data_IF_839071801690
#
_entry.id   IF_839071801690
#
_cell.length_a   1.000
_cell.length_b   1.000
_cell.length_c   1.000
_cell.angle_alpha   90.00
_cell.angle_beta   90.00
_cell.angle_gamma   90.00
#
_symmetry.space_group_name_H-M   'P 1'
#
loop_
_entity.id
_entity.type
_entity.pdbx_description
1 polymer ?
#
# COMPACT_ATOMS: atom_id res chain seq x y z
N UNK A 1 -16.34 -23.53 -0.14
CA UNK A 1 -15.50 -22.54 0.59
C UNK A 1 -14.60 -22.03 -0.37
N UNK A 2 -14.43 -21.06 -0.77
CA UNK A 2 -13.00 -20.49 -1.49
C UNK A 2 -12.00 -20.32 -0.71
N UNK A 3 -11.02 -20.72 -0.83
CA UNK A 3 -9.70 -20.90 -0.28
C UNK A 3 -8.90 -20.40 -1.35
N UNK A 4 -9.09 -18.76 -1.47
CA UNK A 4 -8.11 -18.41 -2.57
C UNK A 4 -7.05 -17.86 -1.21
N UNK A 5 -5.44 -18.59 -1.81
CA UNK A 5 -4.50 -18.10 -1.48
C UNK A 5 -3.49 -17.31 -2.47
N UNK A 6 -3.74 -15.88 -1.74
CA UNK A 6 -2.89 -14.84 -2.90
C UNK A 6 -1.85 -15.15 -3.36
N UNK A 7 -1.03 -14.66 -4.66
CA UNK A 7 -0.39 -14.95 -4.96
C UNK A 7 0.86 -13.92 -4.08
N UNK A 8 0.67 -13.03 -3.30
CA UNK A 8 1.80 -12.87 -2.14
C UNK A 8 2.21 -13.22 -1.02
N UNK A 9 1.41 -14.32 -1.10
CA UNK A 9 1.82 -15.53 0.27
C UNK A 9 2.39 -16.88 -0.44
N UNK A 10 2.10 -17.11 -1.70
CA UNK A 10 2.67 -18.41 -2.37
C UNK A 10 4.15 -18.09 -2.72
N UNK A 11 4.37 -16.92 -3.11
CA UNK A 11 6.21 -16.62 -3.23
C UNK A 11 6.43 -16.89 -2.22
N UNK A 12 6.52 -16.47 -1.20
CA UNK A 12 7.17 -17.07 0.35
C UNK A 12 7.33 -18.41 0.31
N UNK A 13 7.09 -19.23 -0.29
CA UNK A 13 7.19 -20.35 -0.38
C UNK A 13 7.70 -20.87 -1.53
N UNK A 14 8.28 -22.43 -1.50
CA UNK A 14 8.57 -23.54 -2.59
C UNK A 14 7.82 -24.00 -2.84
N UNK A 15 6.82 -24.12 -3.86
CA UNK A 15 5.48 -24.82 -3.74
C UNK A 15 5.59 -26.01 -4.63
N UNK A 16 5.85 -27.37 -3.70
CA UNK A 16 5.69 -28.46 -4.79
C UNK A 16 4.06 -29.28 -4.92
N UNK A 17 3.81 -29.40 -6.06
CA UNK A 17 2.51 -29.97 -6.66
C UNK A 17 2.40 -31.45 -6.39
N UNK A 18 2.10 -32.23 -5.89
CA UNK A 18 2.12 -33.77 -5.89
C UNK A 18 0.13 -33.66 -6.36
N UNK A 19 0.26 -34.14 -7.38
CA UNK A 19 -1.02 -33.89 -8.44
C UNK A 19 -1.76 -35.70 -8.17
N UNK A 20 -1.16 -36.51 -7.59
CA UNK A 20 -1.49 -37.78 -7.93
C UNK A 20 -2.18 -37.78 -6.74
N UNK A 21 -1.82 -37.32 -5.54
CA UNK A 21 -2.28 -37.26 -3.99
C UNK A 21 -2.99 -35.93 -3.85
N UNK A 22 -3.03 -34.87 -5.03
CA UNK A 22 -3.84 -33.66 -4.67
C UNK A 22 -3.41 -32.63 -3.69
N UNK A 23 -1.99 -32.87 -3.16
CA UNK A 23 -1.28 -32.11 -2.13
C UNK A 23 -0.57 -31.36 -2.75
N UNK A 24 -0.54 -29.99 -1.76
CA UNK A 24 0.37 -29.27 -2.01
C UNK A 24 1.59 -29.29 -0.78
N UNK A 25 2.65 -29.01 -1.12
CA UNK A 25 3.63 -29.09 -0.06
C UNK A 25 3.96 -28.00 0.03
N UNK A 26 4.42 -26.84 0.91
CA UNK A 26 4.90 -25.44 1.29
C UNK A 26 6.31 -25.22 1.92
N UNK A 27 6.92 -25.27 1.30
CA UNK A 27 8.52 -25.37 2.08
C UNK A 27 8.98 -23.86 2.22
N UNK A 28 9.60 -23.42 3.48
CA UNK A 28 9.71 -21.87 3.77
C UNK A 28 10.90 -21.47 2.59
N UNK A 29 10.56 -20.56 1.67
CA UNK A 29 11.16 -19.70 0.53
C UNK A 29 12.17 -18.69 1.08
N UNK A 30 12.89 -18.04 0.42
CA UNK A 30 13.80 -16.68 0.72
C UNK A 30 13.01 -15.52 0.85
N UNK A 31 11.56 -15.38 0.79
CA UNK A 31 11.11 -14.49 0.90
C UNK A 31 10.09 -14.86 2.22
N UNK A 32 9.89 -15.83 2.93
CA UNK A 32 9.47 -16.28 4.28
C UNK A 32 8.96 -15.70 5.49
N UNK A 33 10.13 -14.97 5.43
CA UNK A 33 9.93 -13.84 6.84
C UNK A 33 9.60 -12.62 6.40
N UNK A 34 9.00 -12.14 5.00
CA UNK A 34 8.75 -10.81 4.74
C UNK A 34 7.53 -10.79 4.94
N UNK A 35 7.25 -9.79 5.78
CA UNK A 35 5.77 -9.49 6.48
C UNK A 35 5.00 -8.74 5.09
N UNK A 36 3.54 -8.45 4.65
CA UNK A 36 3.35 -7.77 3.43
C UNK A 36 3.90 -6.64 3.40
N UNK A 37 4.52 -5.80 2.55
CA UNK A 37 5.09 -4.70 2.94
C UNK A 37 3.55 -3.56 2.59
N UNK A 38 3.27 -3.15 3.68
CA UNK A 38 2.94 -2.27 3.96
C UNK A 38 3.12 -0.87 3.35
N UNK A 39 2.51 -0.06 2.85
CA UNK A 39 3.15 1.17 2.64
C UNK A 39 3.54 2.22 4.20
N UNK A 40 4.71 2.68 3.76
CA UNK A 40 5.36 3.08 4.83
C UNK A 40 4.42 4.43 5.01
N UNK A 41 4.04 4.87 4.08
CA UNK A 41 2.60 5.96 4.44
C UNK A 41 1.18 5.53 5.04
N UNK A 42 1.32 4.15 5.47
CA UNK A 42 0.49 3.69 6.15
C UNK A 42 -1.24 3.95 4.98
N UNK A 43 -0.67 4.44 3.87
CA UNK A 43 -1.76 4.79 2.84
C UNK A 43 -2.55 3.76 2.15
N UNK A 44 -3.81 2.54 1.86
CA UNK A 44 -3.95 1.63 0.51
C UNK A 44 -4.89 2.79 -0.36
N UNK A 45 -4.50 2.98 -0.83
CA UNK A 45 -5.38 3.16 -2.47
C UNK A 45 -5.14 2.65 -3.75
N UNK A 46 -6.45 3.07 -4.16
CA UNK A 46 -6.48 2.42 -5.21
C UNK A 46 -6.84 3.55 -6.66
N UNK A 47 -6.75 3.14 -7.87
CA UNK A 47 -6.55 3.92 -9.31
C UNK A 47 -7.95 3.60 -9.97
N UNK A 48 -8.61 4.60 -10.15
CA UNK A 48 -10.13 4.44 -11.22
C UNK A 48 -9.96 5.57 -11.82
N UNK A 49 -9.96 5.44 -13.31
CA UNK A 49 -10.06 6.07 -14.24
C UNK A 49 -8.98 7.97 -14.44
N UNK A 50 -7.92 7.45 -13.71
CA UNK A 50 -6.71 8.31 -13.33
C UNK A 50 -6.82 9.41 -12.14
N UNK A 51 -7.62 8.72 -10.71
CA UNK A 51 -8.42 9.10 -9.84
C UNK A 51 -7.56 8.12 -8.79
N UNK A 52 -6.87 8.80 -7.91
CA UNK A 52 -6.67 8.02 -7.06
C UNK A 52 -7.34 8.34 -5.53
N UNK A 53 -8.13 7.33 -4.80
CA UNK A 53 -8.57 7.12 -3.53
C UNK A 53 -8.40 6.23 -2.74
N UNK A 54 -8.55 6.63 -1.56
CA UNK A 54 -7.67 5.60 0.05
C UNK A 54 -8.98 4.93 -0.19
N UNK A 55 -8.52 3.61 -0.09
CA UNK A 55 -9.57 2.25 0.33
C UNK A 55 -9.52 2.28 1.61
N UNK A 56 -8.12 2.23 2.44
CA UNK A 56 -7.55 1.91 3.77
C UNK A 56 -6.98 3.11 4.25
N UNK A 57 -6.66 3.12 5.72
CA UNK A 57 -6.18 3.64 6.21
C UNK A 57 -5.31 2.82 7.49
N UNK A 58 -4.09 2.59 7.63
CA UNK A 58 -3.55 1.67 8.72
C UNK A 58 -3.45 2.00 10.24
N UNK A 59 -4.58 1.33 10.91
CA UNK A 59 -4.21 1.82 12.28
C UNK A 59 -2.62 1.61 13.07
N UNK A 60 -2.59 2.79 13.85
CA UNK A 60 -0.85 3.33 14.11
C UNK A 60 0.11 3.89 13.16
N UNK A 61 -0.72 4.28 12.15
CA UNK A 61 0.10 4.60 11.16
C UNK A 61 0.39 5.98 10.49
N UNK A 62 1.37 6.35 10.12
CA UNK A 62 1.01 7.98 9.39
C UNK A 62 0.64 8.90 8.99
N UNK A 63 -0.45 8.17 8.02
CA UNK A 63 -1.48 8.72 7.74
C UNK A 63 -2.72 8.66 8.67
N UNK A 64 -2.71 7.76 9.37
CA UNK A 64 -4.15 7.74 10.41
C UNK A 64 -3.58 9.29 11.84
N UNK A 65 -2.25 9.33 11.88
CA UNK A 65 -1.88 10.23 12.45
C UNK A 65 -2.16 11.62 11.35
N UNK A 66 -1.82 11.77 10.76
CA UNK A 66 -2.49 12.67 9.68
C UNK A 66 -3.55 12.80 9.38
N UNK A 67 -4.72 12.02 9.72
CA UNK A 67 -6.11 12.33 10.08
C UNK A 67 -7.01 11.78 8.46
N UNK A 68 -6.21 11.09 8.00
CA UNK A 68 -7.11 10.39 6.63
C UNK A 68 -7.80 9.61 6.65
N UNK A 69 -8.49 9.16 5.96
CA UNK A 69 -10.02 8.36 6.03
C UNK A 69 -9.99 8.03 4.12
N UNK A 70 -10.56 7.07 4.75
CA UNK A 70 -11.48 6.07 3.36
C UNK A 70 -12.21 7.22 2.56
N UNK A 71 -11.83 7.36 1.40
CA UNK A 71 -13.00 7.93 0.39
C UNK A 71 -12.41 9.09 0.24
N UNK A 72 -11.18 9.56 1.25
CA UNK A 72 -10.14 10.76 0.37
C UNK A 72 -9.32 10.82 -0.92
N UNK A 73 -9.38 11.51 -1.63
CA UNK A 73 -9.40 11.72 -2.94
C UNK A 73 -7.83 12.70 -3.20
N UNK A 74 -6.58 12.01 -3.36
CA UNK A 74 -5.58 12.38 -3.52
C UNK A 74 -5.43 13.14 -5.02
N UNK A 75 -5.02 14.03 -4.53
CA UNK A 75 -4.64 15.49 -5.53
C UNK A 75 -3.35 15.99 -6.07
N UNK A 76 -2.86 15.95 -4.84
CA UNK A 76 -1.38 15.76 -5.45
C UNK A 76 -0.28 15.49 -3.99
N UNK A 77 1.15 15.40 -4.51
CA UNK A 77 1.98 14.67 -3.75
C UNK A 77 2.99 15.46 -3.69
N UNK A 78 4.21 16.06 -2.96
CA UNK A 78 5.04 16.95 -2.98
C UNK A 78 4.75 18.17 -3.68
N UNK A 79 3.55 19.05 -4.02
CA UNK A 79 3.00 19.95 -4.89
C UNK A 79 2.81 19.52 -6.37
N UNK A 80 3.74 18.30 -6.72
CA UNK A 80 3.17 17.35 -8.01
C UNK A 80 1.74 16.97 -8.12
N UNK A 81 1.09 17.23 -8.92
CA UNK A 81 -0.64 17.07 -9.19
C UNK A 81 -0.42 15.35 -9.49
N UNK A 82 -1.67 14.59 -8.73
CA UNK A 82 -1.83 13.00 -9.14
C UNK A 82 -1.81 12.86 -10.50
N UNK A 83 -2.29 13.77 -10.99
CA UNK A 83 -2.39 13.33 -12.69
C UNK A 83 -0.89 12.66 -13.81
N UNK A 84 0.24 14.07 -12.57
CA UNK A 84 1.56 13.74 -13.26
C UNK A 84 2.44 12.42 -13.17
N UNK A 85 1.74 11.73 -11.96
CA UNK A 85 2.93 10.75 -11.04
C UNK A 85 2.24 9.41 -12.06
N UNK A 86 3.43 8.97 -12.51
CA UNK A 86 2.96 7.22 -12.56
C UNK A 86 2.63 6.22 -11.44
N UNK A 87 2.04 4.81 -11.65
CA UNK A 87 1.42 4.17 -11.11
C UNK A 87 2.98 3.71 -9.85
N UNK A 88 3.98 3.41 -10.92
CA UNK A 88 5.35 3.40 -9.87
C UNK A 88 6.45 4.31 -9.35
N UNK A 89 5.87 5.29 -9.61
CA UNK A 89 6.48 6.74 -8.95
C UNK A 89 5.92 7.02 -7.61
N UNK A 90 4.46 6.86 -7.80
CA UNK A 90 3.72 6.75 -6.53
C UNK A 90 4.49 5.81 -5.44
N UNK A 91 3.96 4.59 -6.16
CA UNK A 91 3.97 3.54 -5.39
C UNK A 91 5.58 3.18 -4.54
N UNK A 92 6.42 3.65 -5.32
CA UNK A 92 8.12 3.93 -4.78
C UNK A 92 8.03 4.64 -3.48
N UNK A 93 7.72 5.68 -3.63
CA UNK A 93 7.60 6.93 -2.72
C UNK A 93 6.88 6.48 -1.19
N UNK A 94 5.66 6.08 -1.53
CA UNK A 94 4.34 5.80 -0.31
C UNK A 94 5.52 4.25 0.33
N UNK A 95 5.32 3.37 -0.62
CA UNK A 95 6.24 1.87 -0.21
C UNK A 95 7.65 1.93 0.47
N UNK A 96 8.53 2.02 -0.67
CA UNK A 96 10.41 2.25 -0.44
C UNK A 96 10.62 3.43 0.06
N UNK A 97 10.07 4.85 0.25
CA UNK A 97 10.79 6.13 0.49
C UNK A 97 11.29 5.76 1.75
N UNK A 98 12.33 6.58 2.19
CA UNK A 98 13.37 5.82 3.36
C UNK A 98 12.22 6.48 4.57
N UNK A 99 12.50 5.52 5.38
CA UNK A 99 11.44 6.64 6.98
C UNK A 99 12.35 7.82 7.39
N UNK A 100 11.59 8.31 7.98
CA UNK A 100 11.84 9.82 8.28
C UNK A 100 11.84 10.68 7.10
N UNK A 101 11.49 10.37 5.78
CA UNK A 101 11.21 10.97 4.24
C UNK A 101 9.62 11.66 4.57
N UNK A 102 9.79 13.21 4.86
CA UNK A 102 8.30 14.10 5.15
C UNK A 102 7.86 14.20 3.39
N UNK A 103 6.29 13.79 3.47
CA UNK A 103 5.65 13.32 2.02
C UNK A 103 4.60 14.09 2.36
N UNK A 104 4.60 15.77 1.64
CA UNK A 104 3.29 16.77 1.19
C UNK A 104 2.10 15.75 0.54
N UNK A 105 0.76 15.20 1.01
CA UNK A 105 -0.03 15.21 0.46
C UNK A 105 -1.49 15.77 0.52
N UNK A 106 -2.18 16.18 -0.81
CA UNK A 106 -2.75 16.94 -1.02
C UNK A 106 -3.92 16.24 -1.09
N UNK A 107 -5.26 16.71 -0.50
CA UNK A 107 -6.28 15.56 -0.49
C UNK A 107 -7.22 16.41 -0.63
N UNK A 108 -8.76 15.90 -1.53
CA UNK A 108 -9.94 16.21 -1.36
C UNK A 108 -10.70 14.65 -0.36
N UNK A 109 -11.52 16.07 0.88
CA UNK A 109 -12.68 14.95 1.49
C UNK A 109 -14.02 16.15 1.48
N UNK A 110 -15.11 15.71 0.90
CA UNK A 110 -16.22 16.48 1.06
C UNK A 110 -16.06 17.61 0.21
N UNK A 111 -15.67 17.75 -0.62
CA UNK A 111 -15.32 18.68 -1.62
C UNK A 111 -14.64 20.01 -1.21
N UNK A 112 -13.86 19.72 -0.01
CA UNK A 112 -12.76 20.54 0.57
C UNK A 112 -11.50 20.15 0.79
N UNK A 113 -10.55 20.49 0.19
CA UNK A 113 -9.14 20.13 0.16
C UNK A 113 -8.67 20.51 0.97
N UNK A 114 -7.82 19.29 1.51
CA UNK A 114 -6.68 19.39 2.73
C UNK A 114 -5.62 19.25 2.77
N UNK A 115 -4.66 19.97 3.16
CA UNK A 115 -3.41 19.60 3.03
C UNK A 115 -2.41 19.20 3.99
N UNK A 116 -1.72 18.02 4.04
CA UNK A 116 -1.19 17.60 5.35
C UNK A 116 0.39 17.02 4.91
N UNK A 117 1.42 16.95 5.75
CA UNK A 117 2.56 16.33 5.50
C UNK A 117 2.68 15.27 7.02
N UNK A 118 3.11 14.20 6.36
CA UNK A 118 3.14 12.95 6.99
C UNK A 118 4.83 12.82 7.19
N UNK A 119 5.27 11.65 7.88
CA UNK A 119 6.37 11.40 7.75
C UNK A 119 6.43 9.94 7.40
N UNK A 120 7.18 9.25 6.58
CA UNK A 120 6.84 7.99 6.43
C UNK A 120 7.69 7.01 7.49
N UNK A 121 7.38 6.14 8.00
CA UNK A 121 7.67 5.32 8.62
C UNK A 121 7.56 3.97 8.92
N UNK A 122 8.24 2.85 9.20
CA UNK A 122 7.90 1.36 9.21
C UNK A 122 6.45 1.18 9.41
N UNK A 123 5.57 0.61 8.89
CA UNK A 123 4.60 -0.10 9.60
C UNK A 123 4.06 -1.28 9.97
N UNK A 124 4.00 -1.77 10.86
CA UNK A 124 4.53 -3.07 11.51
C UNK A 124 3.93 -4.53 10.44
#
# INVERSE_FOLDING_TARGET
MQGNIGTSVLERFHCTFDYARGTLWLEPGARFGQHEAFTRSGLWFTRWAGVVIVYGVVKGSPAEDAGFKVEDVLRAVNGRAIDRWTPEELDRLLRDGSPGTVVKLRFERELEERTVELTLADVL
#
